data_IF_630047963041
#
_entry.id   IF_630047963041
#
_cell.length_a   1.000
_cell.length_b   1.000
_cell.length_c   1.000
_cell.angle_alpha   90.00
_cell.angle_beta   90.00
_cell.angle_gamma   90.00
#
_symmetry.space_group_name_H-M   'P 1'
#
loop_
_entity.id
_entity.type
_entity.pdbx_description
1 polymer ?
#
# COMPACT_ATOMS: atom_id res chain seq x y z
N UNK A 1 8.85 31.43 4.89
CA UNK A 1 8.93 30.86 3.57
C UNK A 1 8.26 29.59 4.11
N UNK A 2 6.85 28.96 3.65
CA UNK A 2 6.82 27.37 4.19
C UNK A 2 7.13 27.01 2.65
N UNK A 3 8.15 25.92 3.19
CA UNK A 3 8.53 25.14 2.10
C UNK A 3 7.51 24.20 2.05
N UNK A 4 7.18 24.30 0.80
CA UNK A 4 6.00 23.53 0.07
C UNK A 4 7.03 22.35 -0.29
N UNK A 5 6.73 21.17 0.21
CA UNK A 5 7.02 20.08 0.02
C UNK A 5 6.11 18.86 -0.92
N UNK A 6 6.60 19.23 -2.06
CA UNK A 6 5.91 18.64 -3.12
C UNK A 6 6.06 16.97 -2.91
N UNK A 7 5.74 16.11 -2.32
CA UNK A 7 5.66 14.99 -2.69
C UNK A 7 5.43 14.39 -4.04
N UNK A 8 6.59 14.17 -4.53
CA UNK A 8 6.52 13.48 -5.93
C UNK A 8 5.53 12.52 -5.69
N UNK A 9 4.49 12.52 -6.44
CA UNK A 9 3.89 11.84 -7.35
C UNK A 9 4.62 9.74 -7.66
N UNK A 10 5.03 8.98 -6.95
CA UNK A 10 5.80 7.80 -7.34
C UNK A 10 4.90 7.30 -8.09
N UNK A 11 4.74 7.22 -9.61
CA UNK A 11 3.88 6.30 -10.27
C UNK A 11 4.04 4.74 -10.10
N UNK A 12 3.74 3.79 -9.81
CA UNK A 12 3.70 2.64 -9.32
C UNK A 12 3.12 1.88 -10.62
N UNK A 13 4.05 1.43 -11.10
CA UNK A 13 3.46 0.31 -12.35
C UNK A 13 3.68 -1.09 -11.89
N UNK A 14 3.53 -2.22 -12.26
CA UNK A 14 4.03 -3.23 -13.07
C UNK A 14 4.12 -4.02 -14.61
N UNK A 15 5.12 -4.50 -14.82
CA UNK A 15 5.50 -4.90 -15.86
C UNK A 15 5.13 -6.29 -15.75
N UNK A 16 4.52 -6.67 -17.01
CA UNK A 16 4.03 -7.92 -17.67
C UNK A 16 5.05 -8.86 -18.52
N UNK A 17 5.13 -10.48 -18.31
CA UNK A 17 6.03 -10.70 -19.24
C UNK A 17 6.01 -10.66 -20.17
N UNK A 18 5.37 -9.83 -21.18
CA UNK A 18 5.22 -9.35 -22.26
C UNK A 18 5.63 -8.08 -22.73
N UNK A 19 5.90 -7.47 -21.38
CA UNK A 19 6.52 -5.89 -21.20
C UNK A 19 5.25 -4.45 -21.45
N UNK A 20 4.22 -5.61 -20.80
CA UNK A 20 3.41 -4.29 -21.04
C UNK A 20 3.10 -3.67 -19.52
N UNK A 21 3.12 -2.80 -19.58
CA UNK A 21 3.70 -1.56 -18.06
C UNK A 21 2.13 -1.68 -18.29
N UNK A 22 1.28 -1.36 -16.53
CA UNK A 22 0.15 -1.01 -16.08
C UNK A 22 0.42 -0.45 -14.80
N UNK A 23 -0.04 0.99 -14.98
CA UNK A 23 0.05 1.91 -13.74
C UNK A 23 -0.86 1.28 -13.01
N UNK A 24 -0.43 1.37 -11.81
CA UNK A 24 -1.56 1.29 -10.76
C UNK A 24 -2.40 2.45 -9.62
N UNK A 25 -3.10 2.45 -10.05
CA UNK A 25 -4.52 3.38 -9.44
C UNK A 25 -3.80 4.47 -8.45
N UNK A 26 -3.58 5.48 -7.60
CA UNK A 26 -3.72 6.14 -6.25
C UNK A 26 -4.71 5.55 -5.70
N UNK A 27 -4.28 5.27 -4.39
CA UNK A 27 -5.05 5.12 -3.21
C UNK A 27 -5.65 5.96 -2.74
N UNK A 28 -7.21 5.68 -3.48
CA UNK A 28 -8.31 6.33 -2.70
C UNK A 28 -8.78 5.91 -1.07
N UNK A 29 -9.96 6.08 -0.43
CA UNK A 29 -10.22 5.57 0.87
C UNK A 29 -11.36 4.82 -0.17
N UNK A 30 -12.40 5.12 -1.13
CA UNK A 30 -13.18 4.14 -2.05
C UNK A 30 -12.43 2.83 -2.48
N UNK A 31 -11.15 3.22 -3.50
CA UNK A 31 -10.81 2.22 -3.92
C UNK A 31 -9.93 0.74 -2.97
N UNK A 32 -9.43 1.04 -1.24
CA UNK A 32 -9.11 0.87 -0.13
C UNK A 32 -10.21 -0.17 0.23
N UNK A 33 -11.58 0.71 0.74
CA UNK A 33 -12.74 -0.10 0.59
C UNK A 33 -13.54 -1.21 -0.04
N UNK A 34 -13.33 -0.62 -1.66
CA UNK A 34 -13.54 -2.25 -2.04
C UNK A 34 -12.57 -3.31 -2.25
N UNK A 35 -11.55 -2.94 -2.01
CA UNK A 35 -10.31 -4.12 -1.81
C UNK A 35 -10.69 -5.23 -0.81
N UNK A 36 -10.88 -3.92 0.66
CA UNK A 36 -11.16 -4.56 1.71
C UNK A 36 -12.61 -5.46 1.50
N UNK A 37 -13.62 -5.22 0.87
CA UNK A 37 -14.85 -5.47 0.74
C UNK A 37 -14.62 -6.90 -0.28
N UNK A 38 -14.23 -7.02 -1.07
CA UNK A 38 -13.61 -8.42 -1.82
C UNK A 38 -12.69 -9.13 -1.12
N UNK A 39 -11.86 -8.88 0.17
CA UNK A 39 -10.71 -9.35 1.01
C UNK A 39 -11.77 -10.10 1.65
N UNK A 40 -12.79 -9.60 2.30
CA UNK A 40 -13.91 -10.24 3.44
C UNK A 40 -15.05 -10.93 2.91
N UNK A 41 -14.93 -11.29 1.55
CA UNK A 41 -15.94 -12.45 0.25
C UNK A 41 -14.85 -13.49 0.41
N UNK A 42 -13.55 -13.31 0.23
CA UNK A 42 -12.52 -14.39 0.08
C UNK A 42 -13.35 -15.87 0.32
N UNK A 43 -13.51 -16.05 1.35
CA UNK A 43 -14.14 -17.59 2.22
C UNK A 43 -15.29 -18.21 1.19
N UNK A 44 -16.08 -17.35 0.52
CA UNK A 44 -17.30 -17.72 -0.29
C UNK A 44 -16.79 -17.76 -1.88
N UNK A 45 -15.77 -17.38 -2.33
CA UNK A 45 -15.40 -17.08 -3.89
C UNK A 45 -14.32 -18.30 -4.12
N UNK A 46 -14.16 -18.57 -5.61
CA UNK A 46 -13.56 -19.56 -6.32
C UNK A 46 -12.32 -18.65 -5.88
N UNK A 47 -10.65 -19.31 -6.60
CA UNK A 47 -9.68 -18.35 -6.09
C UNK A 47 -9.16 -17.50 -7.46
N UNK A 48 -9.39 -18.30 -8.54
CA UNK A 48 -9.95 -17.28 -9.69
C UNK A 48 -10.67 -16.10 -9.73
N UNK A 49 -12.38 -16.62 -8.80
CA UNK A 49 -12.75 -15.33 -9.25
C UNK A 49 -12.39 -14.44 -8.32
N UNK A 50 -11.75 -14.37 -7.14
CA UNK A 50 -11.56 -13.32 -6.51
C UNK A 50 -9.96 -12.46 -7.05
N UNK A 51 -9.19 -13.43 -7.76
CA UNK A 51 -8.16 -12.74 -8.31
C UNK A 51 -8.51 -11.81 -9.16
N UNK A 52 -9.45 -12.24 -9.95
CA UNK A 52 -10.07 -11.44 -10.85
C UNK A 52 -10.77 -10.00 -10.78
N UNK A 53 -11.36 -10.21 -9.34
CA UNK A 53 -12.15 -9.42 -8.60
C UNK A 53 -11.36 -8.34 -8.35
N UNK A 54 -9.97 -8.15 -7.62
CA UNK A 54 -9.13 -7.60 -7.19
C UNK A 54 -8.46 -6.99 -8.05
N UNK A 55 -7.77 -7.81 -9.28
CA UNK A 55 -7.18 -7.11 -10.36
C UNK A 55 -8.22 -6.18 -11.00
N UNK A 56 -9.22 -6.34 -11.18
CA UNK A 56 -10.22 -5.84 -11.92
C UNK A 56 -10.74 -4.36 -10.97
N UNK A 57 -10.57 -4.61 -9.49
CA UNK A 57 -10.81 -3.24 -8.72
C UNK A 57 -9.72 -1.88 -9.17
N UNK A 58 -8.16 -2.72 -9.22
CA UNK A 58 -7.28 -2.12 -9.69
C UNK A 58 -6.93 -1.70 -10.77
N UNK A 59 -6.62 -2.57 -11.85
CA UNK A 59 -6.81 -2.19 -13.35
C UNK A 59 -8.03 -1.92 -13.92
N UNK A 60 -9.20 -1.98 -13.53
CA UNK A 60 -10.13 -2.05 -14.50
C UNK A 60 -10.23 -3.53 -15.29
N UNK A 61 -11.30 -3.52 -15.87
CA UNK A 61 -11.55 -4.67 -17.14
C UNK A 61 -10.78 -4.53 -18.25
N UNK A 62 -10.50 -3.45 -18.88
CA UNK A 62 -9.18 -3.33 -19.85
C UNK A 62 -7.38 -3.97 -19.43
N UNK A 63 -7.08 -3.31 -18.11
CA UNK A 63 -6.07 -4.03 -17.30
C UNK A 63 -6.03 -5.46 -16.99
N UNK A 64 -7.18 -5.85 -16.59
CA UNK A 64 -7.38 -7.26 -16.14
C UNK A 64 -7.37 -8.09 -17.75
N UNK A 65 -7.80 -7.57 -19.10
CA UNK A 65 -7.70 -8.62 -19.97
C UNK A 65 -6.04 -8.30 -20.32
N UNK A 66 -5.01 -7.38 -20.35
CA UNK A 66 -4.27 -7.33 -20.46
C UNK A 66 -2.88 -8.36 -19.65
N UNK A 67 -4.07 -8.42 -18.58
CA UNK A 67 -3.11 -9.13 -17.34
C UNK A 67 -3.57 -11.04 -18.07
N UNK A 68 -4.71 -11.01 -18.68
CA UNK A 68 -5.35 -12.18 -18.44
C UNK A 68 -6.24 -12.21 -19.80
N UNK A 69 -5.65 -12.53 -20.81
CA UNK A 69 -6.66 -11.95 -22.13
C UNK A 69 -6.98 -13.45 -22.60
N UNK A 70 -6.62 -14.62 -22.38
CA UNK A 70 -7.89 -15.67 -22.43
C UNK A 70 -8.36 -15.78 -20.83
N UNK A 71 -8.52 -15.08 -20.06
CA UNK A 71 -9.38 -15.64 -18.77
C UNK A 71 -9.38 -17.05 -18.49
N UNK A 72 -10.20 -17.85 -18.34
CA UNK A 72 -10.31 -18.92 -17.64
C UNK A 72 -9.03 -20.15 -18.28
N UNK A 73 -8.44 -19.51 -19.66
CA UNK A 73 -7.56 -20.68 -19.60
C UNK A 73 -5.61 -20.06 -18.98
N UNK A 74 -6.18 -19.14 -18.44
CA UNK A 74 -4.74 -18.02 -17.45
C UNK A 74 -4.67 -19.14 -16.52
N UNK A 75 -3.02 -19.53 -15.98
CA UNK A 75 -3.06 -20.11 -15.02
C UNK A 75 -2.72 -19.18 -13.99
N UNK A 76 -3.43 -19.95 -13.14
CA UNK A 76 -4.26 -19.39 -11.66
C UNK A 76 -2.95 -18.71 -10.61
N UNK A 77 -1.91 -19.16 -10.72
CA UNK A 77 -0.39 -19.78 -10.28
C UNK A 77 0.11 -17.95 -10.58
N UNK A 78 -0.38 -17.39 -11.58
CA UNK A 78 0.43 -16.50 -12.23
C UNK A 78 -0.66 -15.24 -12.25
N UNK A 79 -1.77 -15.22 -11.84
CA UNK A 79 -3.31 -14.39 -11.84
C UNK A 79 -2.76 -14.21 -10.02
N UNK A 80 -2.39 -15.31 -9.18
CA UNK A 80 -2.60 -14.84 -8.01
C UNK A 80 -0.65 -13.42 -7.68
N UNK A 81 0.32 -14.41 -8.47
CA UNK A 81 1.31 -13.53 -8.23
C UNK A 81 1.50 -12.25 -8.83
N UNK A 82 0.50 -12.07 -9.89
CA UNK A 82 0.16 -10.95 -10.55
C UNK A 82 -0.85 -9.52 -9.38
N UNK A 83 -1.49 -10.22 -8.97
CA UNK A 83 -2.17 -9.76 -7.88
C UNK A 83 -1.86 -9.81 -6.33
N UNK A 84 -1.06 -10.49 -5.95
CA UNK A 84 -0.11 -10.59 -4.91
C UNK A 84 0.98 -8.89 -4.79
N UNK A 85 1.61 -9.46 -5.99
CA UNK A 85 2.23 -8.32 -6.13
C UNK A 85 1.88 -6.96 -6.43
N UNK A 86 0.19 -6.82 -6.80
CA UNK A 86 -0.19 -5.09 -7.13
C UNK A 86 -0.51 -5.03 -5.76
N UNK A 87 -1.38 -5.61 -4.71
CA UNK A 87 -1.76 -5.82 -3.93
C UNK A 87 -0.65 -4.90 -3.02
N UNK A 88 0.73 -5.32 -3.26
CA UNK A 88 1.79 -5.06 -1.54
C UNK A 88 2.12 -4.00 -2.37
N UNK A 89 2.07 -3.50 -3.32
CA UNK A 89 2.30 -2.13 -3.94
C UNK A 89 1.67 -1.44 -3.70
N UNK A 90 0.22 -1.41 -3.64
CA UNK A 90 -0.93 -0.83 -3.31
C UNK A 90 -0.83 -0.53 -2.29
N UNK A 91 -0.90 -1.45 -1.20
CA UNK A 91 -0.82 -1.25 -0.16
C UNK A 91 0.17 -0.56 0.66
N UNK A 92 2.09 -0.52 0.28
CA UNK A 92 3.62 -0.20 0.71
C UNK A 92 3.03 1.40 0.99
N UNK A 93 2.20 2.45 0.30
CA UNK A 93 1.89 3.80 0.85
C UNK A 93 1.48 4.01 2.39
N UNK A 94 0.76 2.58 3.11
CA UNK A 94 0.29 2.85 4.17
C UNK A 94 1.71 3.13 5.09
N UNK A 95 2.42 1.92 4.91
CA UNK A 95 4.02 1.54 5.55
C UNK A 95 4.50 3.19 5.59
N UNK A 96 4.69 3.68 4.27
CA UNK A 96 5.63 4.94 3.86
C UNK A 96 5.28 5.96 4.84
N UNK A 97 3.68 6.59 4.42
CA UNK A 97 3.51 7.56 5.42
C UNK A 97 3.19 7.18 6.32
N UNK A 98 2.92 5.98 7.42
CA UNK A 98 2.63 6.27 8.84
C UNK A 98 4.17 6.25 9.14
N UNK A 99 5.24 5.53 8.57
CA UNK A 99 6.51 6.09 9.20
C UNK A 99 7.27 7.04 9.15
N UNK A 100 6.59 8.05 7.62
CA UNK A 100 7.16 8.76 7.68
C UNK A 100 6.73 10.35 8.64
N UNK A 101 5.27 9.88 9.06
CA UNK A 101 4.42 10.30 10.43
C UNK A 101 4.81 10.33 11.66
N UNK A 102 5.31 8.96 11.86
CA UNK A 102 5.97 8.79 12.90
C UNK A 102 7.57 9.32 13.51
N UNK A 103 8.13 9.29 12.29
CA UNK A 103 9.81 10.05 12.07
C UNK A 103 9.31 11.43 12.67
N UNK A 104 8.28 11.79 12.10
CA UNK A 104 8.13 13.40 11.88
C UNK A 104 7.55 13.75 13.60
N UNK A 105 7.12 12.56 14.01
CA UNK A 105 6.29 12.46 15.66
C UNK A 105 7.71 12.73 16.59
N UNK A 106 8.67 11.67 16.04
CA UNK A 106 9.93 11.06 16.99
C UNK A 106 11.18 12.43 17.16
N UNK A 107 10.87 12.83 15.87
CA UNK A 107 11.55 14.07 15.64
C UNK A 107 11.38 15.53 16.78
N UNK A 108 9.79 15.14 16.95
CA UNK A 108 9.07 16.54 17.75
C UNK A 108 9.64 16.26 19.60
N UNK A 109 9.79 14.67 19.19
CA UNK A 109 9.46 13.99 20.98
C UNK A 109 10.84 14.32 21.52
N UNK A 110 12.08 14.27 20.39
CA UNK A 110 13.61 14.45 21.17
C UNK A 110 13.55 15.35 22.11
N UNK A 111 13.49 16.59 21.71
CA UNK A 111 13.55 17.84 22.27
C UNK A 111 13.02 17.92 23.85
N UNK A 112 12.04 16.77 24.51
CA UNK A 112 11.58 16.57 25.49
C UNK A 112 11.75 15.37 26.16
N UNK A 113 12.92 14.18 25.40
CA UNK A 113 13.25 13.35 26.04
C UNK A 113 14.27 14.03 26.39
N UNK A 114 15.53 14.74 25.91
CA UNK A 114 16.53 15.03 26.24
C UNK A 114 16.30 16.04 27.70
N UNK A 115 15.07 16.98 27.55
CA UNK A 115 14.66 17.73 28.90
C UNK A 115 14.38 16.95 30.02
N UNK A 116 13.80 15.58 29.74
CA UNK A 116 13.21 14.83 30.35
C UNK A 116 14.40 14.05 31.39
N UNK A 117 15.47 13.64 30.27
CA UNK A 117 17.04 13.29 30.80
C UNK A 117 17.32 14.03 31.78
N UNK A 118 17.76 15.11 31.57
CA UNK A 118 18.37 16.45 31.85
C UNK A 118 17.42 16.84 33.26
N UNK A 119 16.59 16.15 33.49
CA UNK A 119 15.78 16.55 34.62
C UNK A 119 15.83 15.50 36.11
N UNK A 120 16.31 14.41 35.22
CA UNK A 120 16.20 12.77 35.88
C UNK A 120 17.24 12.93 36.75
N UNK A 121 18.81 13.78 37.24
CA UNK A 121 19.40 13.67 38.04
C UNK A 121 18.72 14.38 39.36
N UNK A 122 17.96 15.38 38.85
CA UNK A 122 16.69 16.50 40.17
C UNK A 122 15.96 15.99 40.70
N UNK A 123 15.58 14.86 40.10
CA UNK A 123 14.33 13.87 40.71
C UNK A 123 14.19 13.02 41.77
N UNK A 124 15.56 12.18 41.39
CA UNK A 124 16.41 11.32 42.45
C UNK A 124 17.48 11.92 43.59
N UNK A 125 17.47 12.90 43.32
CA UNK A 125 17.72 14.12 44.61
C UNK A 125 16.64 14.10 46.15
N UNK A 126 15.22 14.33 45.69
CA UNK A 126 14.41 14.26 46.81
C UNK A 126 14.14 13.25 47.51
N UNK A 127 14.47 11.96 47.13
CA UNK A 127 14.47 10.65 48.04
C UNK A 127 15.41 10.88 49.31
#
# INVERSE_FOLDING_TARGET
>A
MAVKITVEEREKAIELPDGTILDLPERTAELYEKIVSIDKGRQTMAEYEYCKKVLEALYGKDGFKKIAPKEKQTNLDYLERVQLVSLELFLQEKNDTEQEQLAKQAERLEPFAERLSALRPFMELQK
#
